data_IF_166491287731
#
_entry.id   IF_166491287731
#
_cell.length_a   1.000
_cell.length_b   1.000
_cell.length_c   1.000
_cell.angle_alpha   90.00
_cell.angle_beta   90.00
_cell.angle_gamma   90.00
#
_symmetry.space_group_name_H-M   'P 1'
#
loop_
_entity.id
_entity.type
_entity.pdbx_description
1 polymer ?
#
# COMPACT_ATOMS: atom_id res chain seq x y z
N UNK A 1 -37.65 -33.98 7.67
CA UNK A 1 -38.17 -32.70 8.62
C UNK A 1 -37.26 -31.83 9.37
N UNK A 2 -36.81 -31.04 9.31
CA UNK A 2 -37.62 -29.78 8.83
C UNK A 2 -37.28 -29.16 10.34
N UNK A 3 -36.60 -28.75 11.22
CA UNK A 3 -36.83 -27.98 11.97
C UNK A 3 -35.42 -27.60 13.44
N UNK A 4 -34.57 -26.19 13.04
CA UNK A 4 -34.39 -25.75 14.38
C UNK A 4 -32.67 -25.74 14.52
N UNK A 5 -32.67 -25.02 12.91
CA UNK A 5 -31.36 -24.36 13.15
C UNK A 5 -31.74 -22.98 13.90
N UNK A 6 -30.75 -22.19 15.03
CA UNK A 6 -30.78 -21.09 15.21
C UNK A 6 -31.14 -21.13 16.85
N UNK A 7 -30.73 -21.67 17.68
CA UNK A 7 -30.70 -20.93 19.03
C UNK A 7 -30.00 -21.19 20.26
N UNK A 8 -28.72 -21.33 19.88
CA UNK A 8 -27.41 -22.30 21.02
C UNK A 8 -26.11 -21.21 21.20
N UNK A 9 -26.21 -20.31 20.65
CA UNK A 9 -25.21 -19.34 20.77
C UNK A 9 -24.65 -17.99 22.45
N UNK A 10 -26.02 -18.70 23.23
CA UNK A 10 -26.32 -18.07 23.99
C UNK A 10 -26.04 -17.73 25.70
N UNK A 11 -24.73 -18.36 26.02
CA UNK A 11 -24.64 -18.69 27.30
C UNK A 11 -23.18 -19.17 28.07
N UNK A 12 -22.38 -18.74 27.06
CA UNK A 12 -21.02 -18.85 27.67
C UNK A 12 -20.18 -17.48 27.73
N UNK A 13 -21.07 -16.21 28.02
CA UNK A 13 -20.72 -14.69 28.46
C UNK A 13 -20.79 -14.28 29.90
N UNK A 14 -19.96 -15.31 31.05
CA UNK A 14 -20.44 -14.78 32.10
C UNK A 14 -19.19 -15.42 33.17
N UNK A 15 -18.10 -15.19 32.56
CA UNK A 15 -16.84 -15.27 33.62
C UNK A 15 -16.14 -13.70 33.46
N UNK A 16 -16.45 -13.25 34.54
CA UNK A 16 -15.75 -11.57 34.37
C UNK A 16 -14.29 -11.33 34.31
N UNK A 17 -13.99 -10.95 33.32
CA UNK A 17 -12.48 -10.46 33.22
C UNK A 17 -12.65 -8.73 32.67
N UNK A 18 -12.69 -7.72 33.46
CA UNK A 18 -12.82 -6.25 33.66
C UNK A 18 -12.63 -5.67 31.81
N UNK A 19 -13.81 -5.48 31.72
CA UNK A 19 -13.55 -4.70 30.14
C UNK A 19 -14.02 -3.06 30.47
N UNK A 20 -12.55 -2.95 30.93
CA UNK A 20 -12.20 -1.25 30.74
C UNK A 20 -13.25 -0.65 29.54
N UNK A 21 -13.79 0.15 29.97
CA UNK A 21 -14.70 0.63 28.91
C UNK A 21 -13.84 1.92 28.14
N UNK A 22 -13.07 1.37 26.93
CA UNK A 22 -12.64 2.04 26.10
C UNK A 22 -14.08 2.80 25.03
N UNK A 23 -14.32 3.91 25.41
CA UNK A 23 -15.08 4.70 24.71
C UNK A 23 -15.15 4.79 23.05
N UNK A 24 -15.50 4.08 22.02
CA UNK A 24 -15.73 3.84 20.96
C UNK A 24 -15.67 5.42 20.29
N UNK A 25 -15.03 5.93 20.11
CA UNK A 25 -14.80 7.09 19.32
C UNK A 25 -15.30 6.52 17.87
N UNK A 26 -16.42 7.23 17.40
CA UNK A 26 -17.60 6.72 16.49
C UNK A 26 -16.60 6.42 14.91
N UNK A 27 -17.01 5.91 13.74
CA UNK A 27 -16.14 5.66 12.76
C UNK A 27 -16.32 6.83 12.19
N UNK A 28 -14.61 7.78 11.72
CA UNK A 28 -14.45 8.72 11.00
C UNK A 28 -14.82 8.14 9.29
N UNK A 29 -15.82 7.91 8.71
CA UNK A 29 -15.96 8.08 7.46
C UNK A 29 -14.99 8.69 6.58
N UNK A 30 -13.97 7.71 6.14
CA UNK A 30 -12.97 8.52 5.38
C UNK A 30 -14.06 9.05 4.09
N UNK A 31 -13.55 10.51 3.45
CA UNK A 31 -14.39 11.20 2.83
C UNK A 31 -13.87 11.04 1.08
N UNK A 32 -14.32 10.47 0.41
CA UNK A 32 -13.38 10.13 -0.93
C UNK A 32 -13.15 11.15 -1.56
N UNK A 33 -13.76 12.39 -1.41
CA UNK A 33 -13.36 13.48 -2.45
C UNK A 33 -12.28 13.96 -2.80
N UNK A 34 -11.03 13.29 -3.52
CA UNK A 34 -10.08 14.02 -4.02
C UNK A 34 -10.26 15.05 -4.75
N UNK A 35 -9.37 16.03 -4.90
CA UNK A 35 -10.01 17.63 -5.07
C UNK A 35 -8.88 16.94 -6.94
N UNK A 36 -10.16 16.95 -7.59
CA UNK A 36 -9.63 16.66 -8.90
C UNK A 36 -9.38 18.23 -9.43
N UNK A 37 -7.95 18.04 -10.24
CA UNK A 37 -7.09 19.63 -10.18
C UNK A 37 -8.06 19.90 -11.60
N UNK A 38 -8.63 21.24 -11.77
CA UNK A 38 -9.13 21.50 -12.31
C UNK A 38 -8.64 21.58 -13.92
N UNK A 39 -9.38 21.23 -15.13
CA UNK A 39 -9.61 20.73 -16.10
C UNK A 39 -8.37 21.84 -16.72
N UNK A 40 -7.08 21.72 -17.01
CA UNK A 40 -6.32 22.48 -17.54
C UNK A 40 -5.24 22.51 -17.01
N UNK A 41 -4.47 22.32 -15.90
CA UNK A 41 -3.12 21.49 -15.38
C UNK A 41 -3.19 20.16 -15.78
N UNK A 42 -2.03 19.92 -17.14
CA UNK A 42 -1.44 18.93 -17.29
C UNK A 42 -0.62 18.39 -16.43
N UNK A 43 -1.02 18.17 -15.25
CA UNK A 43 0.26 17.73 -14.27
C UNK A 43 0.23 16.38 -14.64
N UNK A 44 1.87 16.12 -14.29
CA UNK A 44 1.81 14.77 -14.46
C UNK A 44 1.46 13.93 -13.31
N UNK A 45 0.76 12.81 -13.28
CA UNK A 45 0.48 11.87 -12.23
C UNK A 45 1.15 11.51 -10.96
N UNK A 46 1.21 12.09 -9.92
CA UNK A 46 1.44 12.22 -8.89
C UNK A 46 2.61 10.57 -8.48
N UNK A 47 1.72 9.80 -8.99
CA UNK A 47 2.38 8.20 -9.08
C UNK A 47 3.64 8.16 -10.15
N UNK A 48 3.39 8.95 -11.30
CA UNK A 48 4.28 8.73 -12.41
C UNK A 48 5.81 9.46 -11.56
N UNK A 49 5.51 10.98 -11.65
CA UNK A 49 6.72 11.65 -10.18
C UNK A 49 7.13 11.07 -9.77
N UNK A 50 6.80 10.42 -8.84
CA UNK A 50 7.20 9.34 -7.57
C UNK A 50 7.98 8.20 -8.22
N UNK A 51 7.78 8.03 -9.39
CA UNK A 51 8.46 6.42 -10.14
C UNK A 51 9.34 7.12 -10.61
N UNK A 52 9.33 8.16 -11.30
CA UNK A 52 9.93 8.66 -12.15
C UNK A 52 11.80 9.15 -11.32
N UNK A 53 11.67 9.53 -10.09
CA UNK A 53 12.77 9.87 -9.41
C UNK A 53 13.30 8.09 -8.72
N UNK A 54 12.61 7.16 -8.77
CA UNK A 54 12.95 6.12 -8.28
C UNK A 54 13.79 5.36 -9.52
N UNK A 55 13.63 5.87 -10.77
CA UNK A 55 14.32 4.95 -12.19
C UNK A 55 13.95 3.68 -12.23
N UNK A 56 12.47 3.60 -11.98
CA UNK A 56 11.92 2.58 -12.32
C UNK A 56 11.12 3.12 -13.22
N UNK A 57 10.65 4.23 -13.70
CA UNK A 57 9.36 4.82 -14.81
C UNK A 57 9.61 3.68 -16.23
N UNK A 58 10.74 3.45 -16.86
CA UNK A 58 10.38 2.48 -18.23
C UNK A 58 9.56 0.87 -17.60
N UNK A 59 9.86 0.43 -16.36
CA UNK A 59 8.96 -0.97 -15.66
C UNK A 59 7.85 -0.49 -15.73
N UNK A 60 7.46 0.52 -14.94
CA UNK A 60 5.85 1.30 -14.76
C UNK A 60 4.99 1.01 -16.39
N UNK A 61 5.89 1.79 -17.38
CA UNK A 61 5.48 2.00 -18.69
C UNK A 61 5.05 0.83 -18.97
N UNK A 62 5.83 -0.04 -19.12
CA UNK A 62 5.94 -1.90 -19.52
C UNK A 62 4.48 -2.61 -18.69
N UNK A 63 4.37 -1.83 -17.82
CA UNK A 63 3.03 -2.71 -17.07
C UNK A 63 1.77 -1.81 -17.10
N UNK A 64 1.93 -0.77 -18.09
CA UNK A 64 0.77 -0.26 -18.44
C UNK A 64 0.36 -0.35 -19.42
N UNK A 65 1.53 -0.69 -20.88
CA UNK A 65 0.60 -1.41 -21.93
C UNK A 65 0.48 -2.36 -21.99
N UNK A 66 0.98 -3.47 -20.75
CA UNK A 66 0.18 -4.96 -20.94
C UNK A 66 -0.45 -5.08 -20.60
N UNK A 67 -1.07 -3.99 -19.38
CA UNK A 67 -3.07 -3.89 -18.88
C UNK A 67 -3.59 -3.01 -20.51
N UNK A 68 -3.04 -2.29 -20.95
CA UNK A 68 -3.87 -1.12 -22.06
C UNK A 68 -3.99 -2.57 -22.84
N UNK A 69 -3.09 -3.96 -23.46
CA UNK A 69 -2.91 -4.28 -24.69
C UNK A 69 -4.32 -5.23 -24.17
N UNK A 70 -4.10 -6.06 -22.83
CA UNK A 70 -4.67 -7.42 -22.40
C UNK A 70 -5.85 -7.39 -21.34
N UNK A 71 -6.01 -6.21 -20.72
CA UNK A 71 -7.12 -5.43 -19.62
C UNK A 71 -7.06 -6.56 -18.51
N UNK A 72 -5.88 -7.61 -18.46
CA UNK A 72 -5.74 -8.27 -17.81
C UNK A 72 -4.54 -8.63 -16.94
N UNK A 73 -4.66 -8.20 -15.63
CA UNK A 73 -3.15 -8.34 -15.04
C UNK A 73 -2.59 -9.32 -14.73
N UNK A 74 -3.51 -10.66 -14.89
CA UNK A 74 -2.62 -12.46 -14.85
C UNK A 74 -2.03 -12.53 -15.44
N UNK A 75 -2.27 -11.49 -17.17
CA UNK A 75 -1.05 -11.89 -17.98
C UNK A 75 -0.05 -11.22 -17.77
N UNK A 76 -0.37 -9.84 -17.10
CA UNK A 76 0.81 -9.18 -17.10
C UNK A 76 1.52 -9.68 -15.59
N UNK A 77 2.00 -10.41 -15.48
CA UNK A 77 3.08 -10.83 -13.85
C UNK A 77 3.92 -10.66 -14.61
N UNK A 78 4.88 -10.57 -15.74
CA UNK A 78 6.23 -10.66 -15.95
C UNK A 78 6.60 -9.30 -15.90
N UNK A 79 5.56 -7.96 -16.39
CA UNK A 79 5.90 -6.75 -16.50
C UNK A 79 5.93 -6.60 -15.12
N UNK A 80 5.25 -6.73 -14.33
CA UNK A 80 4.52 -6.80 -12.58
C UNK A 80 5.77 -6.55 -11.49
N UNK A 81 6.19 -8.09 -11.96
CA UNK A 81 7.90 -8.46 -11.31
C UNK A 81 8.47 -7.57 -11.36
N UNK A 82 8.73 -7.70 -12.77
CA UNK A 82 10.44 -6.74 -13.26
C UNK A 82 10.18 -5.09 -12.09
N UNK A 83 8.81 -4.34 -12.70
CA UNK A 83 8.78 -3.31 -11.74
C UNK A 83 8.66 -3.68 -10.35
N UNK A 84 8.19 -4.51 -9.56
CA UNK A 84 8.35 -4.51 -8.14
C UNK A 84 10.04 -5.13 -7.77
N UNK A 85 10.61 -5.91 -8.85
CA UNK A 85 11.89 -5.85 -8.53
C UNK A 85 12.96 -4.73 -8.76
N UNK A 86 12.81 -3.87 -9.66
CA UNK A 86 13.24 -2.58 -9.62
C UNK A 86 12.41 -1.32 -8.50
N UNK A 87 11.80 -1.59 -7.81
CA UNK A 87 10.96 -1.07 -6.58
C UNK A 87 12.31 -1.24 -5.73
N UNK A 88 11.81 -2.86 -5.42
CA UNK A 88 12.57 -3.50 -4.09
C UNK A 88 14.02 -3.37 -3.84
N UNK A 89 14.91 -2.88 -5.70
CA UNK A 89 16.40 -2.90 -5.73
C UNK A 89 16.80 -1.09 -4.74
N UNK A 90 16.04 -0.48 -5.24
CA UNK A 90 15.82 0.66 -5.12
C UNK A 90 15.85 0.98 -3.59
N UNK A 91 14.12 0.36 -2.77
CA UNK A 91 14.47 0.32 -1.65
C UNK A 91 15.53 -0.34 -0.76
N UNK A 92 16.17 -0.92 -1.53
CA UNK A 92 17.34 -1.54 -0.77
C UNK A 92 19.01 -0.51 -1.07
N UNK A 93 18.57 -0.20 -1.84
CA UNK A 93 20.06 0.91 -2.02
C UNK A 93 19.79 2.30 -1.12
N UNK A 94 18.28 2.82 -1.31
CA UNK A 94 17.97 3.26 -0.38
C UNK A 94 18.57 3.23 1.31
N UNK A 95 17.98 2.37 1.96
CA UNK A 95 18.34 1.76 3.39
C UNK A 95 19.73 1.51 3.19
N UNK A 96 20.75 1.52 2.33
CA UNK A 96 22.06 0.97 2.72
C UNK A 96 22.69 2.57 2.98
N UNK A 97 22.44 3.54 1.90
CA UNK A 97 22.65 4.63 1.52
C UNK A 97 22.55 5.56 3.25
N UNK A 98 21.27 5.43 3.90
CA UNK A 98 21.12 5.52 5.24
C UNK A 98 21.75 5.16 6.49
N UNK A 99 22.05 3.94 5.99
CA UNK A 99 22.78 3.10 7.01
C UNK A 99 24.44 3.36 6.91
N UNK A 100 24.82 4.03 6.04
CA UNK A 100 26.43 4.56 5.92
C UNK A 100 26.08 5.68 6.33
N UNK A 101 25.14 6.43 6.16
CA UNK A 101 25.30 8.48 6.58
C UNK A 101 25.04 8.14 8.43
N UNK A 102 24.88 6.97 8.71
CA UNK A 102 24.52 6.43 10.51
C UNK A 102 25.48 6.30 10.99
N UNK A 103 26.77 5.93 10.01
CA UNK A 103 28.08 5.00 10.56
C UNK A 103 28.96 6.52 11.61
N UNK A 104 29.42 6.11 12.53
CA UNK A 104 29.66 7.55 13.60
C UNK A 104 31.49 7.89 12.67
N UNK A 105 31.56 9.13 12.13
CA UNK A 105 32.43 9.34 11.41
C UNK A 105 33.90 9.79 12.53
N UNK A 106 34.80 9.07 12.43
CA UNK A 106 36.03 8.72 13.09
C UNK A 106 36.28 10.25 13.67
N UNK A 107 36.09 10.60 14.76
CA UNK A 107 36.49 12.06 14.82
C UNK A 107 38.14 11.39 15.42
N UNK A 108 38.87 12.35 14.38
CA UNK A 108 40.49 11.84 14.86
C UNK A 108 40.74 13.13 16.06
N UNK A 109 41.51 12.48 16.85
CA UNK A 109 41.89 13.60 18.35
C UNK A 109 42.31 14.38 18.34
#
# INVERSE_FOLDING_TARGET
MLGLFWLEQSTFCLIQGSFNKMSSAAPQGHNWTSPQPAAGEEGEDPVEQMISRTGCIAFHHAVMECMAEHHDWRKCQAQVKAFRDCVNQYQKNRLEELRRGQKPVPTDG
#
